data_IF_978179328127
#
_entry.id   IF_978179328127
#
_cell.length_a   1.000
_cell.length_b   1.000
_cell.length_c   1.000
_cell.angle_alpha   90.00
_cell.angle_beta   90.00
_cell.angle_gamma   90.00
#
_symmetry.space_group_name_H-M   'P 1'
#
loop_
_entity.id
_entity.type
_entity.pdbx_description
1 polymer ?
#
# COMPACT_ATOMS: atom_id res chain seq x y z
N UNK A 1 13.23 -1.44 25.92
CA UNK A 1 12.35 -1.35 25.11
C UNK A 1 12.30 -0.39 24.25
N UNK A 2 12.79 -0.34 23.78
CA UNK A 2 12.69 0.86 21.95
C UNK A 2 12.12 -0.34 20.79
N UNK A 3 10.72 0.02 20.89
CA UNK A 3 10.08 -0.29 19.39
C UNK A 3 10.59 1.10 18.44
N UNK A 4 11.86 0.53 17.27
CA UNK A 4 12.56 1.26 16.52
C UNK A 4 11.60 1.22 15.40
N UNK A 5 10.51 2.41 15.48
CA UNK A 5 9.74 2.92 14.53
C UNK A 5 10.59 3.68 13.43
N UNK A 6 11.40 2.95 12.85
CA UNK A 6 12.69 3.30 11.65
C UNK A 6 12.18 3.43 10.63
N UNK A 7 10.81 2.82 10.44
CA UNK A 7 9.82 3.58 8.94
C UNK A 7 8.74 4.17 9.17
N UNK A 8 9.21 5.56 8.47
CA UNK A 8 8.62 6.80 8.55
C UNK A 8 7.54 5.66 7.64
N UNK A 9 5.99 5.81 8.10
CA UNK A 9 4.87 5.38 7.62
C UNK A 9 4.79 6.75 6.24
N UNK A 10 4.42 5.75 4.58
CA UNK A 10 3.73 6.52 3.77
C UNK A 10 2.79 7.73 4.25
N UNK A 11 3.10 8.72 4.56
CA UNK A 11 2.70 9.67 5.14
C UNK A 11 2.42 10.45 3.79
N UNK A 12 0.91 10.77 3.08
CA UNK A 12 0.55 11.09 2.09
C UNK A 12 -0.02 10.02 1.09
N UNK A 13 0.15 9.10 0.76
CA UNK A 13 -0.19 8.01 -0.56
C UNK A 13 -0.16 6.87 -0.18
N UNK A 14 -1.10 6.25 -0.85
CA UNK A 14 -0.74 4.92 -1.03
C UNK A 14 -0.59 3.79 -1.75
N UNK A 15 0.56 3.35 -0.57
CA UNK A 15 1.91 2.36 -1.55
C UNK A 15 1.12 1.22 -1.59
N UNK A 16 1.28 0.95 -2.64
CA UNK A 16 1.18 -0.34 -3.05
C UNK A 16 2.56 -1.75 -3.34
N UNK A 17 3.00 -2.13 -2.30
CA UNK A 17 3.96 -3.45 -2.55
C UNK A 17 3.48 -4.49 -3.87
N UNK A 18 4.39 -4.10 -4.73
CA UNK A 18 4.04 -5.19 -5.78
C UNK A 18 5.53 -6.00 -5.74
N UNK A 19 5.28 -7.21 -6.88
CA UNK A 19 6.35 -8.16 -7.51
C UNK A 19 6.60 -8.56 -8.31
N UNK A 20 7.18 -8.85 -9.36
CA UNK A 20 7.35 -9.29 -10.68
C UNK A 20 6.28 -10.35 -10.76
N UNK A 21 6.15 -10.28 -12.14
CA UNK A 21 4.59 -10.98 -12.70
C UNK A 21 3.34 -11.33 -11.58
N UNK A 22 3.26 -10.25 -10.69
CA UNK A 22 1.85 -10.28 -10.28
C UNK A 22 1.04 -9.79 -11.04
N UNK A 23 -0.23 -10.59 -11.42
CA UNK A 23 -1.23 -10.38 -12.01
C UNK A 23 -2.39 -9.42 -10.86
N UNK A 24 -2.04 -10.17 -9.48
CA UNK A 24 -3.23 -9.32 -8.35
C UNK A 24 -2.31 -8.69 -8.64
N UNK A 25 -1.33 -7.68 -8.35
CA UNK A 25 -0.81 -6.49 -8.29
C UNK A 25 -1.49 -5.35 -9.51
N UNK A 26 -1.54 -5.75 -10.46
CA UNK A 26 -2.57 -5.49 -11.53
C UNK A 26 -3.80 -4.51 -11.34
N UNK A 27 -4.68 -5.84 -10.78
CA UNK A 27 -5.78 -5.83 -9.93
C UNK A 27 -6.02 -4.50 -9.43
N UNK A 28 -5.17 -4.56 -8.53
CA UNK A 28 -5.16 -3.39 -7.32
C UNK A 28 -5.22 -2.13 -7.59
N UNK A 29 -3.82 -2.03 -8.54
CA UNK A 29 -3.50 -0.60 -9.47
C UNK A 29 -4.80 0.03 -9.83
N UNK A 30 -5.10 -1.15 -10.96
CA UNK A 30 -6.53 -0.98 -11.82
C UNK A 30 -7.53 -0.31 -10.70
N UNK A 31 -7.99 -1.01 -9.66
CA UNK A 31 -9.07 -0.33 -8.67
C UNK A 31 -8.85 1.23 -8.57
N UNK A 32 -8.15 1.37 -7.65
CA UNK A 32 -7.03 2.41 -6.99
C UNK A 32 -7.36 3.33 -8.49
N UNK A 33 -7.06 3.05 -9.63
CA UNK A 33 -6.82 3.97 -10.37
C UNK A 33 -8.31 4.54 -10.52
N UNK A 34 -9.43 3.42 -11.32
CA UNK A 34 -10.57 3.33 -10.85
C UNK A 34 -11.94 4.27 -9.76
N UNK A 35 -11.29 4.50 -8.73
CA UNK A 35 -11.31 5.02 -7.56
C UNK A 35 -11.04 6.58 -7.40
N UNK A 36 -9.64 7.04 -8.45
CA UNK A 36 -9.38 8.39 -8.24
C UNK A 36 -8.86 8.36 -7.41
N UNK A 37 -7.62 7.98 -6.82
CA UNK A 37 -7.04 7.99 -5.85
C UNK A 37 -5.54 7.83 -6.40
N UNK A 38 -4.57 9.13 -5.76
CA UNK A 38 -2.66 8.91 -5.40
C UNK A 38 -2.38 7.76 -5.22
N UNK A 39 -1.55 6.80 -5.51
CA UNK A 39 -0.66 5.49 -5.11
C UNK A 39 0.31 5.57 -5.75
N UNK A 40 1.73 5.21 -4.96
CA UNK A 40 2.89 4.87 -5.72
C UNK A 40 2.74 3.01 -5.56
N UNK A 41 3.69 2.91 -6.60
CA UNK A 41 3.81 1.52 -6.93
C UNK A 41 5.28 1.21 -6.42
N UNK A 42 5.44 0.36 -5.79
CA UNK A 42 7.12 -0.49 -4.90
C UNK A 42 6.80 -1.83 -5.34
N UNK A 43 8.24 -2.04 -5.90
CA UNK A 43 8.59 -2.95 -5.48
C UNK A 43 9.42 -3.78 -4.50
N UNK A 44 8.25 -4.46 -3.63
CA UNK A 44 8.60 -5.26 -2.50
C UNK A 44 10.12 -6.42 -2.30
N UNK A 45 10.56 -6.60 -3.81
CA UNK A 45 11.89 -7.42 -4.12
C UNK A 45 13.35 -6.50 -4.11
N UNK A 46 12.93 -5.49 -4.49
CA UNK A 46 14.37 -4.58 -4.59
C UNK A 46 15.18 -4.48 -2.98
N UNK A 47 16.54 -4.68 -3.50
CA UNK A 47 17.01 -4.49 -2.69
C UNK A 47 17.46 -3.47 -1.32
N UNK A 48 16.34 -2.08 -2.06
CA UNK A 48 16.10 -0.97 -0.56
C UNK A 48 15.11 -1.15 -0.12
N UNK A 49 14.18 -2.45 -0.23
CA UNK A 49 13.29 -2.20 0.11
C UNK A 49 13.04 -3.79 0.97
N UNK A 50 14.11 -4.17 1.18
CA UNK A 50 14.41 -5.07 1.79
C UNK A 50 14.10 -5.68 3.64
N UNK A 51 14.20 -4.17 3.95
CA UNK A 51 13.40 -3.95 5.64
C UNK A 51 12.17 -4.20 5.41
N UNK A 52 11.36 -3.28 4.72
CA UNK A 52 10.09 -3.67 4.36
C UNK A 52 9.28 -5.01 4.21
N UNK A 53 10.08 -5.70 3.30
CA UNK A 53 9.93 -6.54 3.46
C UNK A 53 9.86 -8.01 4.37
N UNK A 54 11.23 -7.79 5.26
CA UNK A 54 10.97 -8.59 6.94
C UNK A 54 9.96 -8.16 7.80
N UNK A 55 9.67 -6.58 7.39
CA UNK A 55 8.35 -6.15 8.57
C UNK A 55 7.23 -6.93 8.34
N UNK A 56 6.73 -7.06 6.87
CA UNK A 56 5.84 -7.88 6.04
C UNK A 56 6.03 -9.01 6.19
N UNK A 57 6.88 -9.82 6.52
CA UNK A 57 7.15 -11.32 6.81
C UNK A 57 7.09 -11.57 8.65
N UNK A 58 7.27 -10.82 9.25
CA UNK A 58 6.97 -10.37 10.67
C UNK A 58 5.59 -10.48 10.88
N UNK A 59 5.12 -9.62 10.15
CA UNK A 59 3.76 -9.92 10.30
C UNK A 59 2.49 -11.03 9.56
N UNK A 60 3.10 -11.75 9.13
CA UNK A 60 2.94 -12.90 8.80
C UNK A 60 2.25 -13.09 7.01
N UNK A 61 2.25 -11.82 6.62
CA UNK A 61 2.41 -11.37 5.03
C UNK A 61 2.97 -12.25 3.86
N UNK A 62 2.44 -13.71 4.00
CA UNK A 62 3.51 -14.29 2.77
C UNK A 62 2.72 -13.98 1.30
N UNK A 63 2.07 -13.09 0.94
CA UNK A 63 1.48 -13.27 -0.28
C UNK A 63 1.74 -11.84 -0.69
N UNK A 64 1.93 -11.30 -2.07
CA UNK A 64 2.07 -10.02 -2.62
C UNK A 64 0.86 -9.71 -3.93
N UNK A 65 0.10 -8.79 -3.97
CA UNK A 65 0.23 -7.46 -3.56
C UNK A 65 0.21 -6.97 -2.25
N UNK A 66 0.98 -6.12 -1.33
CA UNK A 66 0.56 -5.67 -0.01
C UNK A 66 0.35 -4.21 -0.19
N UNK A 67 -1.12 -4.12 0.06
CA UNK A 67 -1.57 -2.36 -0.08
C UNK A 67 -0.85 -1.73 1.72
N UNK A 68 -0.60 -0.83 1.71
CA UNK A 68 -0.53 0.00 2.82
C UNK A 68 -1.17 1.57 2.58
N UNK A 69 -1.13 2.02 3.34
CA UNK A 69 -1.63 3.35 3.97
C UNK A 69 -1.78 4.23 5.21
N UNK A 70 -1.16 4.87 5.67
CA UNK A 70 -1.00 5.08 6.69
C UNK A 70 -0.91 4.11 8.28
N UNK A 71 -1.32 3.97 9.09
CA UNK A 71 -1.17 3.09 10.33
C UNK A 71 -1.95 1.53 9.23
N UNK A 72 -2.65 1.53 8.07
CA UNK A 72 -3.27 0.31 7.83
C UNK A 72 -2.47 -0.48 6.66
N UNK A 73 -2.12 -1.65 6.85
CA UNK A 73 -1.62 -2.54 6.00
C UNK A 73 -2.10 -4.07 6.12
N UNK A 74 -2.23 -4.64 4.55
CA UNK A 74 -3.47 -6.00 4.02
C UNK A 74 -2.65 -6.55 3.03
N UNK A 75 -2.65 -7.50 3.23
CA UNK A 75 -2.22 -8.46 1.75
C UNK A 75 -3.02 -8.93 0.98
N UNK A 76 -2.73 -9.09 -0.11
CA UNK A 76 -3.51 -9.55 -1.54
C UNK A 76 -4.58 -8.85 -1.96
N UNK A 77 -5.17 -8.78 -2.88
CA UNK A 77 -6.84 -8.31 -3.53
C UNK A 77 -7.83 -8.00 -2.93
N UNK A 78 -8.20 -7.23 -2.03
CA UNK A 78 -9.34 -7.40 -0.97
C UNK A 78 -9.95 -5.74 -1.50
N UNK A 79 -11.06 -6.07 -2.25
CA UNK A 79 -12.04 -4.64 -2.79
C UNK A 79 -12.20 -4.06 -1.80
N UNK A 80 -13.25 -4.04 -0.76
CA UNK A 80 -13.06 -3.80 0.41
C UNK A 80 -12.32 -3.05 1.44
N UNK A 81 -11.13 -3.20 1.47
CA UNK A 81 -10.20 -2.30 2.13
C UNK A 81 -9.70 -1.64 1.34
N UNK A 82 -9.55 -1.78 -0.24
CA UNK A 82 -8.69 -1.35 -0.95
C UNK A 82 -9.91 -0.05 -1.29
N UNK A 83 -11.13 -0.55 -1.21
CA UNK A 83 -12.28 1.29 -1.07
C UNK A 83 -12.00 1.94 -0.01
N UNK A 84 -12.01 0.94 1.41
CA UNK A 84 -11.65 1.88 2.49
C UNK A 84 -10.79 2.86 2.70
N UNK A 85 -9.32 2.48 2.06
CA UNK A 85 -8.32 3.08 2.14
C UNK A 85 -8.73 4.55 0.96
N UNK A 86 -9.24 4.02 -0.13
CA UNK A 86 -9.43 4.85 -0.71
C UNK A 86 -10.07 6.11 -0.49
N UNK A 87 -11.20 5.80 -0.14
CA UNK A 87 -12.18 6.70 0.83
C UNK A 87 -11.58 7.50 1.88
N UNK A 88 -10.67 6.85 2.84
CA UNK A 88 -10.13 7.44 4.21
C UNK A 88 -8.82 8.80 2.70
N UNK A 89 -7.88 7.89 1.99
CA UNK A 89 -7.17 9.03 1.43
C UNK A 89 -8.07 10.26 0.55
N UNK A 90 -9.34 10.05 0.21
CA UNK A 90 -10.02 11.02 -0.23
C UNK A 90 -10.21 12.14 0.82
N UNK A 91 -10.41 11.56 1.83
CA UNK A 91 -11.00 12.49 3.25
C UNK A 91 -10.11 13.11 3.43
N UNK A 92 -8.70 12.73 3.81
CA UNK A 92 -7.61 13.24 4.38
C UNK A 92 -6.98 14.14 2.85
N UNK A 93 -7.37 14.24 1.13
CA UNK A 93 -6.91 14.99 0.62
C UNK A 93 -8.21 15.77 -0.24
N UNK A 94 -8.81 16.43 -0.25
CA UNK A 94 -10.28 17.11 -0.23
C UNK A 94 -9.51 18.07 -1.49
N UNK A 95 -8.67 18.30 -1.77
CA UNK A 95 -8.31 19.50 -2.88
C UNK A 95 -7.64 18.62 -3.84
N UNK A 96 -7.45 17.46 -3.64
CA UNK A 96 -7.18 17.01 -4.59
C UNK A 96 -7.98 16.49 -5.63
N UNK A 97 -9.23 15.67 -4.83
CA UNK A 97 -10.13 14.93 -5.64
C UNK A 97 -11.37 15.95 -6.33
N UNK A 98 -10.94 17.60 -6.23
CA UNK A 98 -12.56 18.35 -6.43
C UNK A 98 -11.49 19.34 -7.76
N UNK A 99 -10.18 19.06 -8.02
CA UNK A 99 -9.54 20.06 -9.27
C UNK A 99 -9.76 19.15 -10.39
#
# INVERSE_FOLDING_TARGET
MTIDATRPAPTGDITVWTKPNCVQCRLVKHRLTQAGVTYTERDITAPEHAADLAHFKSLGYMSAPITEYEDTAFPGFVPAEIDRIAAAWKTAHPAEVNA
#
